data_IF_337686439922
#
_entry.id   IF_337686439922
#
_cell.length_a   1.000
_cell.length_b   1.000
_cell.length_c   1.000
_cell.angle_alpha   90.00
_cell.angle_beta   90.00
_cell.angle_gamma   90.00
#
_symmetry.space_group_name_H-M   'P 1'
#
loop_
_entity.id
_entity.type
_entity.pdbx_description
1 polymer ?
#
# COMPACT_ATOMS: atom_id res chain seq x y z
N UNK A 1 -2.02 19.62 9.38
CA UNK A 1 -2.01 18.23 10.03
C UNK A 1 -2.68 17.43 8.68
N UNK A 2 -2.46 16.43 8.50
CA UNK A 2 -2.12 14.94 7.95
C UNK A 2 -3.49 14.24 7.62
N UNK A 3 -4.16 14.27 6.97
CA UNK A 3 -5.31 13.15 7.25
C UNK A 3 -4.62 11.95 7.24
N UNK A 4 -5.39 11.10 8.17
CA UNK A 4 -5.04 9.68 8.25
C UNK A 4 -5.67 8.49 7.15
N UNK A 5 -4.88 8.23 6.56
CA UNK A 5 -5.05 6.97 5.33
C UNK A 5 -5.51 5.67 5.65
N UNK A 6 -6.18 4.85 5.41
CA UNK A 6 -6.39 3.46 5.32
C UNK A 6 -5.40 2.73 4.17
N UNK A 7 -4.34 1.86 4.12
CA UNK A 7 -3.16 1.36 3.17
C UNK A 7 -3.67 0.17 3.74
N UNK A 8 -4.01 -0.34 2.64
CA UNK A 8 -3.97 -2.02 2.36
C UNK A 8 -2.39 -2.71 1.47
N UNK A 9 -2.20 -3.68 2.03
CA UNK A 9 -0.89 -4.09 1.88
C UNK A 9 -1.18 -5.60 1.19
N UNK A 10 -0.51 -5.68 -0.01
CA UNK A 10 -0.96 -6.65 -0.86
C UNK A 10 0.53 -7.64 -0.69
N UNK A 11 1.15 -8.80 -0.60
CA UNK A 11 2.13 -9.03 -0.50
C UNK A 11 1.83 -10.76 -0.46
N UNK A 12 3.20 -11.85 -0.92
CA UNK A 12 3.23 -13.14 -0.60
C UNK A 12 3.34 -13.35 0.66
N UNK A 13 2.94 -14.85 1.13
CA UNK A 13 2.99 -15.55 2.55
C UNK A 13 4.29 -16.24 2.82
N UNK A 14 5.17 -16.49 1.25
CA UNK A 14 6.02 -16.98 1.30
C UNK A 14 7.48 -16.74 1.66
N UNK A 15 7.31 -15.64 2.08
CA UNK A 15 8.67 -15.45 3.36
C UNK A 15 7.78 -14.96 4.26
N UNK A 16 8.82 -14.31 5.22
CA UNK A 16 9.11 -13.82 6.77
C UNK A 16 8.68 -12.41 6.45
N UNK A 17 7.22 -12.19 5.72
CA UNK A 17 6.44 -10.92 6.32
C UNK A 17 6.45 -10.54 7.62
N UNK A 18 6.16 -10.96 8.63
CA UNK A 18 6.13 -10.18 10.03
C UNK A 18 7.52 -10.14 9.92
N UNK A 19 8.69 -10.31 10.55
CA UNK A 19 10.17 -9.55 10.21
C UNK A 19 10.08 -8.46 8.97
N UNK A 20 10.01 -9.20 8.12
CA UNK A 20 10.43 -8.28 6.86
C UNK A 20 9.54 -7.09 6.65
N UNK A 21 7.99 -7.40 6.86
CA UNK A 21 7.98 -6.29 6.26
C UNK A 21 6.46 -5.13 7.78
N UNK A 22 6.00 -6.64 8.04
CA UNK A 22 4.89 -5.97 9.26
C UNK A 22 5.49 -5.19 10.28
N UNK A 23 6.55 -6.03 10.84
CA UNK A 23 7.27 -4.97 11.93
C UNK A 23 8.13 -3.48 11.30
N UNK A 24 8.71 -3.73 10.19
CA UNK A 24 9.50 -2.63 10.04
C UNK A 24 8.08 -1.44 10.11
N UNK A 25 7.07 -1.81 9.37
CA UNK A 25 5.65 -1.09 9.05
C UNK A 25 5.15 -0.38 10.00
N UNK A 26 4.79 -1.23 11.05
CA UNK A 26 4.53 -0.80 12.20
C UNK A 26 5.07 0.13 13.55
N UNK A 27 6.35 0.04 13.41
CA UNK A 27 7.10 0.65 14.19
C UNK A 27 7.44 2.14 13.39
N UNK A 28 7.53 1.97 11.98
CA UNK A 28 8.26 3.62 11.06
C UNK A 28 6.87 4.43 12.10
N UNK A 29 7.48 5.78 11.92
CA UNK A 29 7.00 6.80 13.04
C UNK A 29 5.97 7.19 12.30
N UNK A 30 6.21 7.80 10.84
CA UNK A 30 4.93 8.24 9.31
C UNK A 30 4.19 7.25 9.73
N UNK A 31 4.22 5.94 9.06
CA UNK A 31 3.54 5.23 8.40
C UNK A 31 2.23 4.71 9.25
N UNK A 32 3.21 4.49 11.06
CA UNK A 32 2.08 4.04 12.25
C UNK A 32 0.86 5.04 12.57
N UNK A 33 0.88 6.58 11.82
CA UNK A 33 -0.18 7.23 12.15
C UNK A 33 -0.97 6.72 11.09
N UNK A 34 -0.92 6.01 10.42
CA UNK A 34 -2.22 5.96 9.39
C UNK A 34 -2.78 4.72 9.86
N UNK A 35 -4.00 4.18 9.21
CA UNK A 35 -4.21 3.02 9.15
C UNK A 35 -4.18 1.95 8.50
N UNK A 36 -2.93 0.64 9.04
CA UNK A 36 -2.20 -0.39 8.05
C UNK A 36 -3.19 -1.28 8.06
N UNK A 37 -3.81 -1.24 7.23
CA UNK A 37 -4.54 -3.03 6.52
C UNK A 37 -3.18 -4.16 6.01
N UNK A 38 -3.00 -4.80 7.03
CA UNK A 38 -1.87 -6.03 7.00
C UNK A 38 -3.08 -6.96 7.22
N UNK A 39 -3.25 -7.83 6.11
CA UNK A 39 -3.84 -8.99 5.97
C UNK A 39 -3.93 -9.69 6.62
N UNK A 40 -2.70 -10.47 7.10
CA UNK A 40 -2.46 -11.14 8.06
C UNK A 40 -2.31 -11.11 9.70
N UNK A 41 -2.43 -9.76 10.10
CA UNK A 41 -2.70 -9.28 10.94
C UNK A 41 -4.02 -9.51 12.57
N UNK A 42 -3.81 -9.78 13.25
CA UNK A 42 -4.98 -9.75 14.14
C UNK A 42 -5.95 -9.14 13.82
N UNK A 43 -6.13 -8.07 13.36
CA UNK A 43 -7.04 -6.81 13.58
C UNK A 43 -7.55 -7.83 11.91
N UNK A 44 -7.13 -8.13 10.83
CA UNK A 44 -7.71 -7.90 9.64
C UNK A 44 -7.86 -9.26 8.64
N UNK A 45 -7.19 -10.50 9.34
CA UNK A 45 -6.65 -11.88 8.80
C UNK A 45 -8.09 -12.85 8.64
N UNK A 46 -9.04 -12.44 9.09
CA UNK A 46 -10.48 -13.17 9.33
C UNK A 46 -11.48 -12.43 8.15
N UNK A 47 -10.78 -10.91 7.65
CA UNK A 47 -11.27 -10.11 7.10
C UNK A 47 -11.28 -10.38 5.61
N UNK A 48 -12.44 -10.40 4.60
CA UNK A 48 -12.33 -10.84 3.15
C UNK A 48 -11.27 -9.46 2.96
N UNK A 49 -9.89 -10.04 1.80
CA UNK A 49 -9.39 -8.90 1.53
C UNK A 49 -9.79 -7.89 0.29
N UNK A 50 -11.12 -8.62 -0.62
CA UNK A 50 -11.93 -7.86 -1.28
C UNK A 50 -12.14 -6.95 -0.62
N UNK A 51 -13.02 -6.41 0.23
CA UNK A 51 -13.50 -5.60 0.84
C UNK A 51 -12.43 -4.95 1.33
N UNK A 52 -11.64 -5.26 1.76
CA UNK A 52 -10.57 -4.44 2.34
C UNK A 52 -9.50 -3.44 1.56
N UNK A 53 -9.21 -3.90 -0.01
CA UNK A 53 -9.16 -3.36 -1.09
C UNK A 53 -9.68 -2.24 -1.77
N UNK A 54 -11.31 -2.50 -1.60
CA UNK A 54 -12.33 -1.53 -1.68
C UNK A 54 -12.97 -0.23 -1.08
N UNK A 55 -12.23 -0.55 0.37
CA UNK A 55 -12.06 0.10 1.41
C UNK A 55 -10.70 1.49 1.55
N UNK A 56 -9.57 0.70 1.10
CA UNK A 56 -8.34 1.26 1.05
C UNK A 56 -8.31 2.78 0.21
N UNK A 57 -7.86 3.88 1.32
CA UNK A 57 -7.34 4.73 0.30
C UNK A 57 -5.75 4.70 -0.56
N UNK A 58 -5.15 4.12 -0.27
CA UNK A 58 -3.94 3.79 -0.84
C UNK A 58 -3.28 1.72 -0.85
N UNK A 59 -2.94 2.04 -1.78
CA UNK A 59 -2.55 0.27 -2.11
C UNK A 59 -1.19 0.19 -2.25
N UNK A 60 -0.47 -0.50 -1.88
CA UNK A 60 0.96 -1.05 -1.37
C UNK A 60 1.00 -2.87 -1.92
N UNK A 61 1.98 -2.60 -2.88
CA UNK A 61 1.81 -4.34 -3.72
C UNK A 61 3.27 -4.41 -3.68
N UNK A 62 3.70 -5.81 -2.59
CA UNK A 62 5.21 -6.44 -2.81
C UNK A 62 5.11 -7.75 -3.43
N UNK A 63 5.77 -7.93 -4.93
CA UNK A 63 5.70 -8.26 -5.56
C UNK A 63 7.08 -9.30 -6.09
N UNK A 64 7.68 -9.55 -5.07
CA UNK A 64 9.12 -10.39 -5.13
C UNK A 64 8.85 -11.67 -5.58
N UNK A 65 7.96 -12.71 -4.82
CA UNK A 65 7.56 -13.89 -4.40
C UNK A 65 6.48 -14.40 -5.40
N UNK A 66 6.73 -15.47 -5.62
CA UNK A 66 5.27 -16.20 -6.90
C UNK A 66 4.28 -16.47 -5.93
N UNK A 67 3.47 -16.45 -5.68
CA UNK A 67 1.86 -16.64 -5.07
C UNK A 67 0.81 -17.04 -6.01
N UNK A 68 0.21 -17.81 -5.83
CA UNK A 68 -1.63 -17.78 -6.25
C UNK A 68 -2.14 -17.14 -5.49
N UNK A 69 -2.25 -16.74 -3.95
CA UNK A 69 -3.44 -15.68 -3.65
C UNK A 69 -2.77 -14.42 -3.61
N UNK A 70 -1.36 -13.95 -4.23
CA UNK A 70 -1.08 -12.71 -4.23
C UNK A 70 -1.47 -12.13 -5.22
N UNK A 71 -1.54 -13.35 -6.53
CA UNK A 71 -1.66 -12.93 -7.96
C UNK A 71 -3.26 -12.93 -7.89
N UNK A 72 -4.39 -13.38 -7.17
CA UNK A 72 -5.52 -13.05 -7.12
C UNK A 72 -6.05 -11.82 -6.58
N UNK A 73 -5.42 -11.29 -5.27
CA UNK A 73 -5.35 -9.95 -4.89
C UNK A 73 -4.98 -8.90 -6.52
N UNK A 74 -3.75 -9.10 -6.66
CA UNK A 74 -3.24 -8.41 -7.35
C UNK A 74 -4.49 -7.87 -8.96
N UNK A 75 -5.17 -9.04 -8.95
CA UNK A 75 -6.05 -9.04 -10.17
C UNK A 75 -7.17 -8.46 -9.48
N UNK A 76 -7.72 -8.31 -8.59
CA UNK A 76 -8.74 -7.74 -7.75
C UNK A 76 -8.09 -6.23 -8.08
N UNK A 77 -6.35 -5.69 -7.40
CA UNK A 77 -6.26 -4.38 -7.53
C UNK A 77 -6.54 -3.65 -8.59
N UNK A 78 -6.15 -4.41 -9.78
CA UNK A 78 -6.07 -3.97 -11.08
C UNK A 78 -7.56 -3.25 -11.29
N UNK A 79 -8.61 -3.88 -10.79
CA UNK A 79 -9.93 -3.52 -11.36
C UNK A 79 -10.42 -1.90 -10.35
N UNK A 80 -9.09 -1.89 -9.47
CA UNK A 80 -9.81 -0.50 -9.05
C UNK A 80 -9.04 1.00 -9.09
N UNK A 81 -9.47 2.05 -8.87
CA UNK A 81 -9.03 3.22 -9.29
C UNK A 81 -7.92 3.76 -8.24
N UNK A 82 -8.23 3.10 -7.03
CA UNK A 82 -6.95 3.59 -6.08
C UNK A 82 -5.64 3.77 -6.26
N UNK A 83 -4.89 5.10 -5.77
CA UNK A 83 -3.84 5.07 -5.88
C UNK A 83 -3.13 3.87 -5.79
N UNK A 84 -1.96 3.49 -6.23
CA UNK A 84 -1.28 1.73 -6.36
C UNK A 84 0.63 2.22 -6.00
N UNK A 85 1.40 1.72 -5.40
CA UNK A 85 2.76 1.35 -4.94
C UNK A 85 2.70 -0.22 -5.67
N UNK A 86 3.91 -0.27 -6.35
CA UNK A 86 4.55 -1.74 -6.60
C UNK A 86 5.91 -2.02 -6.51
N UNK A 87 6.46 -2.50 -5.53
CA UNK A 87 7.91 -2.53 -5.41
C UNK A 87 8.43 -4.15 -5.50
N UNK A 88 9.17 -4.33 -5.68
CA UNK A 88 10.16 -5.55 -5.25
C UNK A 88 11.14 -5.85 -4.52
N UNK A 89 11.37 -6.23 -3.69
CA UNK A 89 12.69 -6.89 -3.08
C UNK A 89 14.10 -7.26 -3.98
N UNK A 90 13.76 -8.04 -5.33
CA UNK A 90 14.35 -8.83 -6.28
C UNK A 90 14.42 -7.91 -7.22
N UNK A 91 15.61 -8.18 -7.93
CA UNK A 91 15.62 -7.02 -9.53
C UNK A 91 14.35 -8.12 -10.40
N UNK A 92 13.24 -8.91 -10.09
CA UNK A 92 12.78 -8.45 -11.08
C UNK A 92 11.02 -9.25 -10.73
N UNK A 93 10.18 -9.39 -11.29
CA UNK A 93 8.91 -9.85 -10.52
C UNK A 93 8.84 -11.03 -11.18
N UNK A 94 8.00 -12.15 -10.42
CA UNK A 94 7.44 -13.06 -10.82
C UNK A 94 6.95 -13.15 -12.35
N UNK A 95 6.93 -13.85 -13.54
CA UNK A 95 5.60 -13.54 -14.64
C UNK A 95 4.73 -14.15 -14.09
N UNK A 96 4.15 -14.95 -13.46
CA UNK A 96 2.69 -14.81 -13.21
C UNK A 96 2.19 -14.07 -12.87
N UNK A 97 2.61 -12.71 -12.40
CA UNK A 97 2.35 -11.09 -12.13
C UNK A 97 1.80 -10.53 -13.20
N UNK A 98 2.97 -10.95 -14.31
CA UNK A 98 2.79 -9.74 -15.31
C UNK A 98 1.87 -8.55 -15.81
N UNK A 99 0.95 -8.91 -16.13
CA UNK A 99 -0.23 -7.97 -16.37
C UNK A 99 -1.10 -7.52 -15.61
N UNK A 100 -0.66 -7.66 -14.19
CA UNK A 100 -1.05 -7.26 -12.81
C UNK A 100 -0.38 -6.05 -12.10
N UNK A 101 0.85 -6.04 -12.54
CA UNK A 101 1.95 -5.34 -12.21
C UNK A 101 2.74 -3.90 -13.08
N UNK A 102 1.91 -3.40 -13.44
CA UNK A 102 1.90 -2.53 -14.85
C UNK A 102 3.45 -1.83 -14.38
N UNK A 103 3.99 -1.03 -13.83
CA UNK A 103 4.88 -0.55 -12.99
C UNK A 103 5.23 -0.98 -12.06
N UNK A 104 6.64 -1.00 -11.41
CA UNK A 104 7.64 -1.33 -10.76
C UNK A 104 8.86 -0.77 -10.08
N UNK A 105 8.57 -0.35 -8.58
CA UNK A 105 10.37 0.09 -8.46
C UNK A 105 10.69 -1.17 -8.00
N UNK A 106 12.09 -0.75 -7.56
CA UNK A 106 13.21 -1.98 -7.05
C UNK A 106 13.77 -1.58 -6.11
N UNK A 107 14.10 -2.51 -4.68
CA UNK A 107 14.86 -2.11 -3.61
C UNK A 107 15.45 -3.41 -3.03
N UNK A 108 15.92 -3.19 -2.04
CA UNK A 108 16.47 -4.01 -0.81
C UNK A 108 15.50 -4.40 -0.11
N UNK A 109 15.41 -5.33 0.38
CA UNK A 109 15.22 -5.81 1.99
C UNK A 109 15.99 -4.98 3.07
N UNK A 110 16.78 -4.34 2.99
CA UNK A 110 17.81 -3.35 3.96
C UNK A 110 16.53 -2.32 4.39
N UNK A 111 15.68 -2.31 4.61
CA UNK A 111 14.75 -0.92 4.44
C UNK A 111 14.67 0.00 4.11
N UNK A 112 15.30 0.27 2.78
CA UNK A 112 15.13 0.85 1.75
C UNK A 112 14.11 1.49 1.52
N UNK A 113 13.24 0.16 1.12
CA UNK A 113 11.56 -0.12 0.78
C UNK A 113 10.55 1.10 1.58
N UNK A 114 11.13 1.22 2.70
CA UNK A 114 10.32 2.30 3.32
C UNK A 114 10.58 3.68 3.10
N UNK A 115 11.18 3.93 2.44
CA UNK A 115 11.45 5.52 1.94
C UNK A 115 10.41 5.26 0.34
N UNK A 116 10.38 4.27 0.06
CA UNK A 116 9.61 4.25 -1.11
C UNK A 116 7.90 4.42 -0.75
N UNK A 117 7.41 3.83 0.57
CA UNK A 117 6.42 3.44 1.02
C UNK A 117 5.71 5.13 1.57
N UNK A 118 7.15 5.69 2.35
CA UNK A 118 6.64 7.22 3.13
C UNK A 118 6.10 8.17 1.87
N UNK A 119 7.25 8.20 0.85
CA UNK A 119 6.97 9.03 -0.13
C UNK A 119 6.07 9.16 -0.62
N UNK A 120 5.43 7.87 -0.97
CA UNK A 120 4.24 7.33 -1.80
C UNK A 120 2.72 7.89 -1.07
N UNK A 121 2.74 7.58 0.39
CA UNK A 121 1.48 7.88 1.06
C UNK A 121 1.77 9.53 1.93
N UNK A 122 2.86 10.07 1.45
CA UNK A 122 3.05 11.32 2.07
C UNK A 122 2.41 12.26 0.73
N UNK A 123 3.06 12.01 -0.14
CA UNK A 123 1.87 12.94 -1.06
C UNK A 123 0.97 12.59 -1.15
N UNK A 124 -0.08 11.65 -0.70
CA UNK A 124 -1.29 11.87 -1.01
C UNK A 124 -2.10 12.31 0.45
N UNK A 125 -1.61 12.32 1.36
CA UNK A 125 -1.73 12.64 2.64
C UNK A 125 -1.68 14.49 2.52
N UNK A 126 -0.29 14.62 1.93
CA UNK A 126 -0.49 16.07 1.67
C UNK A 126 -1.41 16.74 0.81
N UNK A 127 -1.54 16.48 -0.38
CA UNK A 127 -2.46 16.36 -1.37
C UNK A 127 -3.87 17.20 -0.35
N UNK A 128 -4.53 16.12 0.01
CA UNK A 128 -5.69 15.94 1.23
C UNK A 128 -5.41 17.08 1.87
N UNK A 129 -4.45 17.31 2.58
CA UNK A 129 -3.95 18.36 3.75
C UNK A 129 -4.20 19.60 3.14
N UNK A 130 -3.58 20.03 1.70
CA UNK A 130 -3.74 21.12 0.89
C UNK A 130 -5.48 21.15 0.39
N UNK A 131 -6.10 20.44 0.09
CA UNK A 131 -7.23 20.53 -0.53
C UNK A 131 -8.23 20.78 0.84
N UNK A 132 -8.16 20.19 1.94
CA UNK A 132 -8.80 21.13 2.96
C UNK A 132 -8.78 22.31 3.40
N UNK A 133 -7.87 22.74 2.97
CA UNK A 133 -7.34 24.34 3.90
C UNK A 133 -7.69 25.08 2.49
N UNK A 134 -7.74 24.85 1.04
CA UNK A 134 -8.47 25.23 0.09
C UNK A 134 -9.89 25.94 0.64
N UNK A 135 -10.27 27.16 0.43
CA UNK A 135 -11.70 27.13 0.89
C UNK A 135 -12.53 27.65 -0.28
N UNK A 136 -12.21 27.45 -1.40
CA UNK A 136 -12.38 27.86 -3.02
C UNK A 136 -12.24 26.36 -3.83
N UNK A 137 -12.04 25.19 -2.86
CA UNK A 137 -12.17 24.08 -3.59
C UNK A 137 -13.58 23.97 -3.34
N UNK A 138 -14.13 23.64 -2.74
CA UNK A 138 -15.08 23.72 -2.23
C UNK A 138 -16.29 24.31 -2.44
N UNK A 139 -15.89 24.65 -2.54
CA UNK A 139 -15.78 25.55 -2.45
C UNK A 139 -15.81 26.11 -2.57
N UNK A 140 -16.25 25.79 -2.87
CA UNK A 140 -15.94 25.89 -2.09
C UNK A 140 -15.52 26.49 -1.96
N UNK A 141 -16.05 26.50 -1.56
CA UNK A 141 -15.20 26.98 -1.24
C UNK A 141 -15.26 27.07 -0.56
N UNK A 142 -15.74 26.81 -0.83
CA UNK A 142 -15.90 27.57 -0.21
C UNK A 142 -15.49 28.02 0.05
N UNK A 143 -15.57 28.12 0.21
CA UNK A 143 -15.41 29.04 0.35
C UNK A 143 -15.57 29.29 0.79
#
# INVERSE_FOLDING_TARGET
MKRRLKIYFVHSLKYDYNNVLYRDLLTDSVLNKHELMLPMSNTYKEKYSKDLINKADLIVCEVSTPSFTEKLELKWVSKVSTPKLYFSFNNAVPKTFGKYVPAIEYTNNDKSYLDLIRNFVNEYAAVSEEEAKDPTITLGSLD
#
